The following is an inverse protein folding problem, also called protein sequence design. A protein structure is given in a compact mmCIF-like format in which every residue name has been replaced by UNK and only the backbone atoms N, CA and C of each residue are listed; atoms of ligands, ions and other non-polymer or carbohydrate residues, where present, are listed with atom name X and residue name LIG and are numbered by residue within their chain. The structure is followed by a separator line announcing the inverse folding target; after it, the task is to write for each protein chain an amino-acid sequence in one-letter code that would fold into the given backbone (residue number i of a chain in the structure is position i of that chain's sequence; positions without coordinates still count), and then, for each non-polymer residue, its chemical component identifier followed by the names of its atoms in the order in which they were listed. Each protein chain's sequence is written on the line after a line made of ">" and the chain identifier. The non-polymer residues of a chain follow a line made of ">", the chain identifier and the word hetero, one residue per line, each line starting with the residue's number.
data_IF_346272003546
#
_entry.id   IF_346272003546
#
_cell.length_a   1.000
_cell.length_b   1.000
_cell.length_c   1.000
_cell.angle_alpha   90.00
_cell.angle_beta   90.00
_cell.angle_gamma   90.00
#
_symmetry.space_group_name_H-M   'P 1'
#
loop_
_entity.id
_entity.type
_entity.pdbx_description
1 polymer ?
#
# COMPACT_ATOMS: atom_id res chain seq x y z
N UNK A 1 -46.22 11.00 15.32
CA UNK A 1 -45.31 9.95 15.55
C UNK A 1 -44.67 10.84 14.47
N UNK A 2 -43.27 11.03 14.46
CA UNK A 2 -42.22 11.40 14.02
C UNK A 2 -42.01 10.13 12.92
N UNK A 3 -42.04 9.65 11.74
CA UNK A 3 -41.51 8.23 11.01
C UNK A 3 -39.83 8.83 10.43
N UNK A 4 -39.12 7.86 11.36
CA UNK A 4 -38.00 7.66 11.73
C UNK A 4 -37.94 7.19 9.89
N UNK A 5 -37.52 8.19 9.42
CA UNK A 5 -36.56 7.49 7.68
C UNK A 5 -35.19 6.94 7.70
N UNK A 6 -34.93 6.01 7.00
CA UNK A 6 -33.40 5.67 6.99
C UNK A 6 -32.82 6.72 6.34
N UNK A 7 -31.31 7.77 6.64
CA UNK A 7 -30.48 8.48 6.21
C UNK A 7 -30.09 8.22 4.86
N UNK A 8 -30.45 9.28 4.26
CA UNK A 8 -29.66 8.85 2.54
C UNK A 8 -28.64 8.42 2.15
N UNK A 9 -27.76 8.00 1.43
CA UNK A 9 -26.39 7.73 0.91
C UNK A 9 -25.58 9.39 1.06
N UNK A 10 -26.41 10.14 0.78
CA UNK A 10 -25.41 11.64 0.97
C UNK A 10 -25.24 11.69 1.86
N UNK A 11 -26.58 12.12 3.02
CA UNK A 11 -26.22 12.22 4.29
C UNK A 11 -25.13 11.37 4.89
N UNK A 12 -24.88 10.22 4.47
CA UNK A 12 -24.62 9.48 5.15
C UNK A 12 -22.86 9.84 4.93
N UNK A 13 -22.92 9.95 4.01
CA UNK A 13 -20.85 10.45 3.02
C UNK A 13 -20.96 12.20 3.59
N UNK A 14 -21.96 12.72 3.53
CA UNK A 14 -21.38 13.83 4.54
C UNK A 14 -21.09 14.03 5.78
N UNK A 15 -21.92 12.97 6.72
CA UNK A 15 -21.77 12.63 7.83
C UNK A 15 -20.10 11.89 8.46
N UNK A 16 -20.07 11.12 7.48
CA UNK A 16 -18.71 10.60 7.07
C UNK A 16 -17.44 11.27 7.26
N UNK A 17 -17.60 12.64 6.10
CA UNK A 17 -16.61 13.57 5.92
C UNK A 17 -16.20 14.78 7.03
N UNK A 18 -17.37 14.87 8.01
CA UNK A 18 -17.59 15.40 8.92
C UNK A 18 -16.92 14.90 10.06
N UNK A 19 -17.28 13.51 10.17
CA UNK A 19 -16.85 12.38 11.66
C UNK A 19 -15.28 12.11 12.00
N UNK A 20 -14.22 12.89 11.21
CA UNK A 20 -12.91 13.06 11.13
C UNK A 20 -12.19 12.61 12.38
N UNK A 21 -12.97 12.95 13.59
CA UNK A 21 -11.69 12.25 15.21
C UNK A 21 -12.41 11.04 15.54
N UNK A 22 -11.87 10.58 16.15
CA UNK A 22 -11.86 9.01 16.99
C UNK A 22 -13.09 9.32 17.69
N UNK A 23 -13.62 10.05 18.31
CA UNK A 23 -14.78 10.64 19.08
C UNK A 23 -16.04 10.84 18.44
N UNK A 24 -15.61 11.84 17.19
CA UNK A 24 -16.89 11.89 16.19
C UNK A 24 -17.30 10.56 15.26
N UNK A 25 -16.50 9.16 15.28
CA UNK A 25 -16.70 8.14 14.35
C UNK A 25 -17.67 7.31 14.87
N UNK A 26 -16.67 7.30 16.52
CA UNK A 26 -17.54 6.80 17.75
C UNK A 26 -18.70 6.82 18.08
N UNK A 27 -19.39 8.33 17.88
CA UNK A 27 -20.47 9.03 18.15
C UNK A 27 -21.18 8.68 16.60
N UNK A 28 -20.81 9.22 15.64
CA UNK A 28 -21.27 8.07 14.28
C UNK A 28 -21.92 6.96 13.94
N UNK A 29 -21.40 5.84 14.48
CA UNK A 29 -21.30 4.80 14.79
C UNK A 29 -22.47 4.28 15.56
N UNK A 30 -22.45 4.97 16.71
CA UNK A 30 -23.39 4.82 17.71
C UNK A 30 -24.80 5.31 17.59
N UNK A 31 -24.95 6.21 16.80
CA UNK A 31 -26.56 6.49 16.37
C UNK A 31 -26.86 5.97 14.95
N UNK A 32 -25.87 5.82 14.34
CA UNK A 32 -26.56 5.03 13.05
C UNK A 32 -26.86 3.63 13.71
N UNK A 33 -26.03 2.74 14.76
CA UNK A 33 -26.80 1.60 15.00
C UNK A 33 -28.28 2.04 15.32
N UNK A 34 -28.47 3.00 16.51
CA UNK A 34 -29.56 3.72 16.95
C UNK A 34 -30.73 3.92 16.46
N UNK A 35 -30.15 4.45 15.27
CA UNK A 35 -31.33 4.68 13.59
C UNK A 35 -32.11 3.11 13.13
N UNK A 36 -30.95 2.47 12.56
CA UNK A 36 -30.64 1.22 11.82
C UNK A 36 -31.43 0.23 12.73
N UNK A 37 -31.44 0.32 13.80
CA UNK A 37 -32.54 -0.96 14.89
C UNK A 37 -34.02 -0.27 15.11
N UNK A 38 -34.30 0.95 14.35
CA UNK A 38 -36.07 1.26 14.39
C UNK A 38 -36.07 1.29 12.82
N UNK A 39 -35.25 1.08 11.95
CA UNK A 39 -36.36 0.99 10.25
C UNK A 39 -35.93 -0.59 9.79
N UNK A 40 -35.35 -1.13 10.26
CA UNK A 40 -34.85 -2.69 9.73
C UNK A 40 -34.82 -2.89 8.29
N UNK A 41 -33.67 -2.44 7.81
CA UNK A 41 -33.41 -2.45 6.23
C UNK A 41 -32.78 -3.56 5.78
N UNK A 42 -32.56 -4.24 4.83
CA UNK A 42 -31.47 -5.49 4.17
C UNK A 42 -30.23 -4.71 4.34
N UNK A 43 -30.20 -3.65 3.90
CA UNK A 43 -28.69 -3.16 3.54
C UNK A 43 -27.99 -2.56 4.92
N UNK A 44 -28.49 -2.24 6.04
CA UNK A 44 -28.19 -1.70 6.95
C UNK A 44 -26.58 -2.28 7.83
N UNK A 45 -26.28 -3.57 7.97
CA UNK A 45 -25.20 -4.37 7.93
C UNK A 45 -24.10 -3.85 6.99
N UNK A 46 -24.19 -4.00 5.84
CA UNK A 46 -23.02 -3.38 4.97
C UNK A 46 -22.83 -2.27 5.43
N UNK A 47 -23.75 -1.57 5.74
CA UNK A 47 -23.29 0.10 6.26
C UNK A 47 -22.84 0.45 7.46
N UNK A 48 -23.20 -0.10 8.22
CA UNK A 48 -22.69 -0.95 9.41
C UNK A 48 -20.99 -1.03 9.29
N UNK A 49 -20.73 -2.12 9.05
CA UNK A 49 -19.69 -2.68 8.56
C UNK A 49 -18.43 -1.53 7.83
N UNK A 50 -19.08 -0.94 7.08
CA UNK A 50 -18.05 0.06 6.43
C UNK A 50 -18.19 1.20 7.10
N UNK A 51 -18.95 1.63 8.04
CA UNK A 51 -18.65 2.40 9.30
C UNK A 51 -17.65 2.16 10.16
N UNK A 52 -17.94 0.64 10.82
CA UNK A 52 -17.03 0.01 11.55
C UNK A 52 -15.51 0.38 10.61
N UNK A 53 -15.31 -0.40 9.61
CA UNK A 53 -13.97 -0.14 8.82
C UNK A 53 -13.43 0.94 8.68
N UNK A 54 -14.44 2.35 8.74
CA UNK A 54 -13.96 3.63 8.79
C UNK A 54 -13.79 4.21 10.44
N UNK A 55 -14.31 3.95 10.80
CA UNK A 55 -13.90 3.78 12.50
C UNK A 55 -12.69 3.44 13.08
N UNK A 56 -12.82 2.07 12.53
CA UNK A 56 -10.97 1.44 12.70
C UNK A 56 -10.00 2.20 11.88
N UNK A 57 -10.32 2.76 10.68
CA UNK A 57 -9.19 3.52 9.94
C UNK A 57 -8.68 4.93 10.66
N UNK A 58 -9.80 5.72 11.16
CA UNK A 58 -9.69 6.87 12.10
C UNK A 58 -9.01 6.79 13.59
N UNK A 59 -9.56 5.22 14.18
CA UNK A 59 -8.17 4.97 15.56
C UNK A 59 -7.09 4.57 15.19
N UNK A 60 -7.12 4.36 13.53
CA UNK A 60 -5.49 3.95 12.96
C UNK A 60 -4.68 4.93 12.90
N UNK A 61 -5.48 6.25 11.98
CA UNK A 61 -4.84 7.20 11.69
C UNK A 61 -4.44 8.12 13.01
N UNK A 62 -5.53 8.47 13.44
CA UNK A 62 -5.08 9.63 15.04
C UNK A 62 -5.36 9.06 16.22
N UNK A 63 -5.93 7.83 16.60
CA UNK A 63 -5.84 7.02 17.73
C UNK A 63 -4.56 7.31 17.99
N UNK A 64 -4.04 7.49 19.60
CA UNK A 64 -2.76 7.15 20.44
C UNK A 64 -1.78 7.99 20.08
N UNK A 65 -2.20 9.32 19.57
CA UNK A 65 -1.30 10.48 19.42
C UNK A 65 -0.85 10.97 20.51
N UNK A 66 0.48 11.62 21.00
CA UNK A 66 0.99 11.71 22.01
C UNK A 66 -0.05 13.10 22.40
N UNK A 67 -0.39 13.22 23.67
CA UNK A 67 -0.88 14.56 23.89
C UNK A 67 0.66 15.50 24.10
N UNK A 68 0.25 16.61 23.45
CA UNK A 68 1.27 18.01 22.87
C UNK A 68 1.43 18.43 24.87
N UNK A 69 0.59 18.57 25.62
CA UNK A 69 0.67 18.67 27.12
C UNK A 69 1.89 17.68 27.75
N UNK A 70 2.34 16.84 27.45
CA UNK A 70 2.86 15.81 28.28
C UNK A 70 4.54 16.13 27.84
N UNK A 71 4.66 16.92 27.21
CA UNK A 71 5.98 17.17 26.78
C UNK A 71 6.36 16.60 25.38
N UNK A 72 5.68 15.51 24.95
CA UNK A 72 5.48 14.21 23.85
C UNK A 72 5.78 15.43 22.74
N UNK A 73 6.72 15.69 22.11
CA UNK A 73 6.97 16.12 20.67
C UNK A 73 6.72 15.16 19.30
N UNK A 74 6.14 13.63 19.36
CA UNK A 74 6.29 13.35 18.62
C UNK A 74 5.26 13.42 17.40
N UNK A 75 5.80 14.22 17.16
CA UNK A 75 4.74 15.00 15.56
C UNK A 75 4.39 13.22 14.35
N UNK A 76 4.06 12.47 14.67
CA UNK A 76 3.91 11.72 13.44
C UNK A 76 2.67 12.16 12.54
N UNK A 77 2.48 12.14 11.32
CA UNK A 77 1.59 12.09 10.52
C UNK A 77 0.88 11.00 10.62
N UNK A 78 -0.70 11.54 10.27
CA UNK A 78 -1.55 9.97 9.58
C UNK A 78 -1.40 9.34 9.22
N UNK A 79 -0.36 9.55 8.00
CA UNK A 79 0.67 7.86 7.58
C UNK A 79 1.10 7.63 8.58
N UNK A 80 1.87 8.35 9.00
CA UNK A 80 3.28 7.23 9.93
C UNK A 80 2.29 6.49 11.31
N UNK A 81 1.67 7.05 11.79
CA UNK A 81 0.85 6.86 12.88
C UNK A 81 -0.30 5.45 12.25
N UNK A 82 -0.81 5.38 11.05
CA UNK A 82 -1.48 4.55 10.71
C UNK A 82 -1.00 3.43 10.59
N UNK A 83 0.56 3.10 9.98
CA UNK A 83 1.76 1.89 9.86
C UNK A 83 1.91 1.89 11.03
N UNK A 84 2.13 2.33 11.67
CA UNK A 84 2.31 1.95 13.00
C UNK A 84 1.05 1.65 14.35
N UNK A 85 -0.24 2.06 14.24
CA UNK A 85 -1.31 1.02 14.60
C UNK A 85 -1.20 0.03 13.87
N UNK A 86 -1.37 -0.23 12.77
CA UNK A 86 -1.26 -1.49 11.96
C UNK A 86 -0.09 -2.76 12.58
N UNK A 87 0.73 -1.93 12.29
CA UNK A 87 2.08 -2.77 13.10
C UNK A 87 1.77 -3.60 14.37
N UNK A 88 1.53 -2.63 15.46
CA UNK A 88 1.73 -2.71 16.79
C UNK A 88 0.12 -3.55 16.81
N UNK A 89 -1.03 -3.20 16.33
CA UNK A 89 -2.57 -3.66 16.52
C UNK A 89 -2.09 -5.43 16.00
N UNK A 90 -1.24 -5.87 14.76
CA UNK A 90 -0.92 -7.12 14.10
C UNK A 90 -0.15 -7.85 14.93
N UNK A 91 0.73 -7.43 15.57
CA UNK A 91 1.53 -7.63 16.97
C UNK A 91 1.51 -7.93 18.10
N UNK A 92 0.28 -7.55 18.92
CA UNK A 92 -0.71 -7.96 19.62
C UNK A 92 -1.54 -8.99 19.43
N UNK A 93 -1.71 -9.32 18.13
CA UNK A 93 -2.48 -10.50 17.44
C UNK A 93 -1.72 -11.92 18.24
N UNK A 94 -0.37 -11.86 17.42
CA UNK A 94 0.95 -12.72 17.06
C UNK A 94 1.30 -12.80 18.32
N UNK A 95 1.51 -12.10 19.10
CA UNK A 95 2.27 -12.22 20.53
C UNK A 95 1.86 -13.33 21.61
N UNK A 96 1.20 -14.05 21.80
CA UNK A 96 0.67 -14.82 22.50
C UNK A 96 1.22 -16.65 21.21
N UNK A 97 1.67 -16.25 20.47
CA UNK A 97 2.07 -17.79 19.13
C UNK A 97 3.61 -17.09 18.67
N UNK A 98 4.53 -16.03 18.95
CA UNK A 98 5.97 -15.49 19.19
C UNK A 98 6.60 -16.23 20.33
N UNK A 99 7.95 -17.25 20.32
CA UNK A 99 8.46 -17.96 20.39
C UNK A 99 9.41 -16.86 21.56
N UNK A 100 10.05 -17.04 22.51
CA UNK A 100 11.17 -16.50 22.96
C UNK A 100 12.58 -16.63 22.13
N UNK A 101 13.39 -16.07 22.44
CA UNK A 101 14.47 -15.87 21.70
C UNK A 101 15.34 -14.58 21.31
N UNK A 102 15.80 -14.90 19.68
CA UNK A 102 16.23 -14.06 18.84
C UNK A 102 15.66 -13.92 17.75
N UNK A 103 14.88 -13.15 17.28
CA UNK A 103 14.31 -13.15 16.26
C UNK A 103 15.06 -11.73 15.08
N UNK A 104 15.64 -12.51 14.32
CA UNK A 104 16.99 -11.67 13.44
C UNK A 104 16.22 -11.65 12.07
N UNK A 105 16.52 -10.20 11.50
CA UNK A 105 16.06 -9.85 10.24
C UNK A 105 17.23 -10.35 9.62
N UNK A 106 17.33 -11.02 7.86
CA UNK A 106 18.38 -11.13 7.29
C UNK A 106 18.09 -10.56 6.09
N UNK A 107 18.71 -9.01 5.86
CA UNK A 107 18.21 -8.18 4.95
C UNK A 107 19.62 -7.62 3.31
N UNK A 108 18.63 -7.46 2.09
CA UNK A 108 19.70 -6.95 1.19
C UNK A 108 19.21 -5.64 0.45
N UNK A 109 19.97 -5.00 0.18
CA UNK A 109 19.64 -3.54 -0.47
C UNK A 109 20.62 -3.33 -1.67
N UNK A 110 20.05 -3.16 -2.93
CA UNK A 110 20.47 -3.46 -4.26
C UNK A 110 20.78 -1.58 -4.39
N UNK A 111 21.88 -1.23 -5.47
CA UNK A 111 21.93 0.20 -5.43
C UNK A 111 20.97 1.37 -6.47
N UNK A 112 19.89 0.25 -6.25
CA UNK A 112 18.73 0.67 -7.44
C UNK A 112 17.54 0.64 -6.05
N UNK A 113 17.35 0.50 -4.60
CA UNK A 113 16.70 0.49 -3.48
C UNK A 113 16.17 -0.57 -4.02
N UNK A 114 16.58 -1.94 -4.40
CA UNK A 114 15.75 -2.81 -4.26
C UNK A 114 15.92 -3.51 -3.17
N UNK A 115 15.13 -4.09 -2.31
CA UNK A 115 14.64 -5.22 -0.95
C UNK A 115 14.82 -6.45 -1.28
N UNK A 116 15.54 -7.03 -0.83
CA UNK A 116 15.44 -8.67 -0.33
C UNK A 116 15.68 -8.53 1.80
N UNK A 117 14.43 -9.30 2.27
CA UNK A 117 14.17 -9.72 3.54
C UNK A 117 13.65 -10.77 3.85
N UNK A 118 14.42 -11.55 4.90
CA UNK A 118 13.79 -12.65 5.79
C UNK A 118 13.58 -12.64 6.62
N UNK A 119 12.81 -13.31 7.66
CA UNK A 119 12.73 -13.32 8.84
C UNK A 119 13.20 -14.88 9.72
N UNK A 120 13.95 -14.65 10.79
CA UNK A 120 14.08 -15.75 11.59
C UNK A 120 14.08 -15.61 13.22
N UNK A 121 13.25 -16.57 13.84
CA UNK A 121 13.69 -16.73 15.36
C UNK A 121 14.95 -18.04 15.81
N UNK A 122 16.05 -17.75 16.24
CA UNK A 122 16.65 -18.86 16.42
C UNK A 122 17.13 -19.42 15.17
N UNK A 123 17.04 -18.65 14.03
CA UNK A 123 17.88 -19.27 12.90
C UNK A 123 16.69 -20.50 12.45
N UNK A 124 15.64 -20.19 12.95
CA UNK A 124 14.33 -20.90 11.95
C UNK A 124 13.44 -19.98 11.43
N UNK A 125 13.43 -20.36 10.47
CA UNK A 125 12.24 -19.31 9.47
C UNK A 125 11.17 -19.06 10.19
N UNK A 126 10.86 -18.09 10.37
CA UNK A 126 9.09 -17.63 11.08
C UNK A 126 8.36 -18.15 9.96
N UNK A 127 6.63 -18.60 10.84
CA UNK A 127 5.00 -19.14 10.23
C UNK A 127 4.92 -17.68 9.06
N UNK A 128 4.58 -18.03 8.12
CA UNK A 128 4.34 -16.37 7.32
C UNK A 128 3.22 -15.62 7.83
N UNK A 129 2.69 -16.06 8.94
CA UNK A 129 1.94 -14.89 9.15
C UNK A 129 2.44 -14.72 10.36
N UNK A 130 3.43 -14.80 11.21
CA UNK A 130 4.45 -14.12 12.13
C UNK A 130 5.18 -13.23 11.23
N UNK A 131 6.10 -13.61 9.69
CA UNK A 131 6.50 -13.32 9.47
C UNK A 131 6.02 -11.19 8.49
N UNK A 132 4.78 -11.96 7.81
CA UNK A 132 4.02 -10.72 7.99
C UNK A 132 3.74 -9.96 8.55
N UNK A 133 3.75 -9.57 10.06
CA UNK A 133 3.29 -9.03 10.88
C UNK A 133 4.57 -7.95 11.03
N UNK A 134 5.95 -8.98 11.11
CA UNK A 134 6.97 -8.45 11.33
C UNK A 134 7.49 -7.42 9.97
N UNK A 135 6.75 -7.98 8.76
CA UNK A 135 6.68 -7.15 7.58
C UNK A 135 5.69 -5.31 7.86
N UNK A 136 5.06 -5.92 8.47
CA UNK A 136 4.25 -4.52 8.65
C UNK A 136 5.17 -3.46 9.82
N UNK A 137 5.78 -4.48 10.75
CA UNK A 137 6.54 -3.07 11.48
C UNK A 137 7.52 -2.99 10.80
N UNK A 138 8.35 -3.32 9.87
CA UNK A 138 9.44 -2.78 9.17
C UNK A 138 9.03 -1.61 8.21
N UNK A 139 7.85 -1.70 7.77
CA UNK A 139 7.11 -0.89 6.76
C UNK A 139 6.66 0.26 7.47
N UNK A 140 6.04 0.41 9.09
CA UNK A 140 5.70 1.49 9.70
C UNK A 140 7.32 1.91 10.13
N UNK A 141 7.93 1.12 10.65
CA UNK A 141 9.62 2.09 10.33
C UNK A 141 9.79 2.68 9.13
N UNK A 142 9.84 1.93 8.39
CA UNK A 142 9.98 2.64 6.66
C UNK A 142 9.31 4.03 7.02
N UNK A 143 7.92 3.96 7.37
CA UNK A 143 6.83 5.11 6.92
C UNK A 143 7.56 6.51 8.27
N UNK A 144 8.01 6.07 9.67
CA UNK A 144 8.80 7.08 10.31
C UNK A 144 10.21 7.68 9.95
N UNK A 145 10.55 7.40 8.84
CA UNK A 145 11.68 7.93 8.04
C UNK A 145 11.04 8.33 6.57
N UNK A 146 9.92 8.77 6.05
CA UNK A 146 9.74 9.12 4.89
C UNK A 146 9.54 8.30 3.99
N UNK A 147 9.49 6.66 4.11
CA UNK A 147 9.93 5.80 2.88
C UNK A 147 8.40 4.78 3.09
N UNK A 148 8.41 4.18 2.30
CA UNK A 148 7.31 3.33 1.56
C UNK A 148 7.94 2.37 0.42
N UNK A 149 8.33 0.91 1.10
CA UNK A 149 8.40 0.20 0.54
C UNK A 149 6.96 -0.52 -0.68
N UNK A 150 7.91 -0.35 -1.86
CA UNK A 150 6.27 -0.83 -3.18
C UNK A 150 6.91 -1.72 -4.16
N UNK A 151 6.58 -3.06 -4.19
CA UNK A 151 7.33 -3.87 -5.48
C UNK A 151 8.80 -4.29 -5.29
N UNK A 152 8.81 -4.36 -4.11
CA UNK A 152 10.09 -5.03 -3.48
C UNK A 152 11.17 -3.59 -4.05
N UNK A 153 10.93 -2.54 -3.92
CA UNK A 153 11.59 -1.51 -3.91
C UNK A 153 11.21 -0.48 -3.14
N UNK A 154 12.11 0.23 -2.34
CA UNK A 154 11.84 1.75 -1.64
C UNK A 154 11.79 2.71 -1.88
N UNK A 155 10.97 3.80 -2.02
CA UNK A 155 10.66 5.53 -2.42
C UNK A 155 10.74 5.79 -1.22
N UNK A 156 10.45 7.04 -1.67
CA UNK A 156 10.32 8.47 -0.63
C UNK A 156 8.85 8.68 -0.76
N UNK A 157 8.42 9.08 0.65
CA UNK A 157 7.09 9.31 0.07
C UNK A 157 7.25 10.72 1.12
N UNK A 158 5.54 11.40 1.13
CA UNK A 158 5.52 12.61 1.26
C UNK A 158 4.35 12.33 2.90
N UNK A 159 4.26 13.50 3.78
CA UNK A 159 3.42 13.23 4.57
C UNK A 159 2.26 12.50 4.80
N UNK A 160 1.94 12.19 3.44
CA UNK A 160 0.60 11.87 3.03
C UNK A 160 0.56 10.10 2.86
N UNK A 161 2.21 9.41 2.82
CA UNK A 161 2.47 8.48 2.85
C UNK A 161 2.68 7.91 0.65
N UNK A 162 2.21 8.72 -0.13
CA UNK A 162 2.00 9.09 -1.38
C UNK A 162 4.00 9.11 -1.60
N UNK A 163 4.07 7.95 -2.90
CA UNK A 163 5.42 8.28 -3.32
C UNK A 163 5.86 9.54 -3.90
N UNK A 164 6.85 9.81 -3.36
CA UNK A 164 7.37 11.12 -4.08
C UNK A 164 7.78 11.06 -5.76
N UNK A 165 7.01 12.27 -6.20
CA UNK A 165 7.51 12.07 -7.64
C UNK A 165 8.59 13.04 -8.11
N UNK A 166 9.65 13.23 -9.03
CA UNK A 166 10.18 14.02 -9.77
C UNK A 166 9.28 15.13 -11.17
N UNK A 167 10.63 15.80 -11.12
CA UNK A 167 9.66 16.99 -12.29
C UNK A 167 9.39 16.45 -13.85
N UNK A 168 9.67 14.91 -13.84
CA UNK A 168 8.63 14.32 -14.59
C UNK A 168 7.70 13.30 -14.43
N UNK A 169 7.36 13.48 -13.36
CA UNK A 169 6.72 12.78 -13.00
C UNK A 169 6.89 10.64 -12.51
N UNK A 170 8.28 10.98 -12.56
CA UNK A 170 8.41 9.58 -12.02
C UNK A 170 8.63 9.48 -10.69
N UNK A 171 8.58 7.98 -10.30
CA UNK A 171 8.92 7.79 -8.60
C UNK A 171 10.03 8.07 -7.99
N UNK A 172 10.06 8.76 -6.82
CA UNK A 172 11.57 8.79 -6.39
C UNK A 172 11.89 7.92 -5.81
N UNK A 173 13.17 6.85 -6.00
CA UNK A 173 13.32 5.59 -5.39
C UNK A 173 14.46 6.54 -3.70
N UNK A 174 14.51 5.88 -3.01
CA UNK A 174 14.76 6.22 -2.00
C UNK A 174 16.19 6.11 -2.09
N UNK A 175 17.52 7.08 -1.47
CA UNK A 175 18.88 6.69 -1.36
C UNK A 175 19.45 4.96 -0.90
N UNK A 176 20.06 4.35 -1.47
CA UNK A 176 20.45 3.02 -1.08
C UNK A 176 21.37 3.05 0.11
N UNK A 177 22.26 4.08 0.18
CA UNK A 177 23.20 4.16 1.41
C UNK A 177 22.64 4.49 2.43
N UNK A 178 21.66 5.83 2.43
CA UNK A 178 20.72 6.18 3.22
C UNK A 178 20.24 5.23 3.93
N UNK A 179 19.43 4.05 3.48
CA UNK A 179 18.78 3.18 4.11
C UNK A 179 19.34 1.70 4.86
N UNK A 180 20.83 1.90 4.15
CA UNK A 180 21.86 1.06 4.88
C UNK A 180 22.16 1.61 6.53
N UNK A 181 22.29 2.99 5.97
CA UNK A 181 22.75 3.28 7.46
C UNK A 181 21.88 3.57 8.44
N UNK A 182 20.51 3.79 7.86
CA UNK A 182 19.37 3.95 8.68
C UNK A 182 18.87 2.78 9.44
N UNK A 183 18.85 1.23 8.65
CA UNK A 183 18.63 0.29 9.48
C UNK A 183 19.76 0.07 10.39
N UNK A 184 20.98 0.37 10.26
CA UNK A 184 21.98 0.51 11.14
C UNK A 184 21.69 0.85 12.29
N UNK A 185 21.06 1.99 12.19
CA UNK A 185 21.73 2.97 13.09
C UNK A 185 21.18 2.67 14.25
N UNK A 186 22.52 3.32 15.26
CA UNK A 186 22.33 2.86 16.77
C UNK A 186 20.70 3.24 17.74
N UNK A 187 20.70 4.38 17.22
CA UNK A 187 19.47 5.03 18.63
C UNK A 187 17.95 4.74 17.73
N UNK A 188 18.18 4.33 16.36
CA UNK A 188 16.82 5.06 14.97
C UNK A 188 16.77 3.18 14.50
N UNK A 189 17.94 2.68 14.48
CA UNK A 189 17.46 1.08 13.57
C UNK A 189 16.64 0.39 13.78
N UNK A 190 16.14 -0.43 12.86
CA UNK A 190 14.86 -1.44 12.64
C UNK A 190 15.10 -2.18 14.09
N UNK A 191 16.26 -2.92 14.70
CA UNK A 191 16.59 -3.81 15.26
C UNK A 191 16.07 -2.86 16.63
N UNK A 192 16.70 -1.97 16.86
CA UNK A 192 16.30 -0.82 18.03
C UNK A 192 15.16 -0.50 18.29
N UNK A 193 13.95 -0.37 16.88
CA UNK A 193 12.61 -0.30 16.45
C UNK A 193 11.89 -1.41 17.29
N UNK A 194 12.18 -2.43 17.04
CA UNK A 194 11.53 -3.83 17.43
C UNK A 194 11.73 -3.91 18.62
N UNK A 195 13.02 -3.90 19.73
CA UNK A 195 13.76 -4.10 21.07
C UNK A 195 12.63 -3.51 21.70
N UNK A 196 12.25 -2.24 21.21
CA UNK A 196 11.63 -0.86 22.17
C UNK A 196 10.24 -1.57 21.77
N UNK A 197 9.57 -2.48 21.12
CA UNK A 197 7.76 -2.33 20.77
C UNK A 197 7.52 -3.87 21.62
N UNK A 198 8.95 -5.01 21.46
CA UNK A 198 8.33 -6.05 22.44
C UNK A 198 8.70 -5.69 23.70
N UNK A 199 9.90 -4.70 24.31
CA UNK A 199 9.66 -4.68 25.42
C UNK A 199 8.49 -3.80 26.10
N UNK A 200 7.74 -3.21 25.80
CA UNK A 200 6.30 -2.19 25.43
C UNK A 200 5.31 -3.16 25.50
N UNK A 201 5.44 -4.38 24.36
CA UNK A 201 4.16 -5.30 24.26
C UNK A 201 4.11 -6.36 24.59
N UNK A 202 5.24 -6.85 24.39
CA UNK A 202 5.50 -8.40 25.15
C UNK A 202 6.38 -8.32 25.79
N UNK A 203 5.69 -8.35 27.73
CA UNK A 203 6.46 -8.20 28.81
C UNK A 203 6.55 -9.15 29.42
N UNK A 204 6.15 -11.03 28.76
CA UNK A 204 5.82 -11.82 30.00
C UNK A 204 6.84 -12.54 28.84
N UNK A 205 7.70 -12.50 27.75
CA UNK A 205 8.64 -13.25 26.60
C UNK A 205 10.01 -12.38 26.58
N UNK A 206 10.94 -12.92 26.76
CA UNK A 206 12.24 -12.24 26.48
C UNK A 206 12.59 -12.64 25.12
N UNK A 207 12.24 -11.81 24.00
CA UNK A 207 12.34 -11.44 22.82
C UNK A 207 13.27 -10.52 22.36
N UNK A 208 14.52 -10.93 21.69
CA UNK A 208 15.16 -9.66 21.09
C UNK A 208 15.54 -9.46 19.71
N UNK A 209 15.64 -8.90 19.60
CA UNK A 209 15.89 -8.28 17.69
C UNK A 209 17.47 -7.90 17.32
N UNK A 210 17.60 -8.82 16.28
CA UNK A 210 18.85 -8.46 15.28
C UNK A 210 18.91 -7.83 13.87
N UNK A 211 19.66 -7.64 13.44
CA UNK A 211 19.59 -7.37 11.77
C UNK A 211 20.99 -8.18 11.08
N UNK A 212 20.97 -8.20 9.98
CA UNK A 212 21.98 -9.14 9.53
C UNK A 212 21.96 -8.60 8.07
N UNK A 213 22.54 -7.88 7.33
CA UNK A 213 22.99 -7.26 6.30
C UNK A 213 23.66 -8.39 5.14
N UNK A 214 23.08 -8.60 3.96
CA UNK A 214 23.52 -9.51 2.74
C UNK A 214 24.05 -8.78 1.57
N UNK A 215 25.04 -9.17 0.99
CA UNK A 215 25.45 -8.60 -0.76
C UNK A 215 24.11 -8.90 -1.18
N UNK A 216 23.36 -7.91 -1.98
CA UNK A 216 22.34 -8.15 -3.02
C UNK A 216 22.34 -9.18 -4.29
N UNK A 217 21.54 -10.00 -4.16
CA UNK A 217 22.48 -10.96 -5.49
C UNK A 217 22.63 -10.14 -6.90
N UNK A 218 23.40 -10.83 -7.62
CA UNK A 218 23.87 -10.51 -9.01
C UNK A 218 22.78 -10.55 -9.77
N UNK A 219 21.81 -9.98 -10.61
CA UNK A 219 21.08 -10.69 -11.75
C UNK A 219 22.04 -11.36 -12.30
N UNK A 220 21.32 -12.53 -12.24
CA UNK A 220 22.03 -12.97 -13.32
C UNK A 220 20.77 -13.11 -14.52
N UNK A 221 21.69 -12.46 -15.58
CA UNK A 221 21.32 -12.07 -16.92
C UNK A 221 20.37 -12.97 -17.16
N UNK A 222 18.88 -13.05 -17.33
CA UNK A 222 18.12 -13.42 -18.25
C UNK A 222 18.63 -14.52 -19.44
N UNK A 223 18.71 -15.44 -19.66
CA UNK A 223 19.23 -15.74 -20.98
C UNK A 223 18.20 -15.66 -21.85
N UNK A 224 18.95 -14.64 -22.87
CA UNK A 224 18.12 -14.20 -24.07
C UNK A 224 17.42 -15.28 -24.98
N UNK A 225 15.66 -15.12 -24.89
CA UNK A 225 15.48 -16.21 -25.83
C UNK A 225 15.92 -16.24 -26.41
N UNK A 226 16.66 -17.40 -27.17
CA UNK A 226 17.55 -17.31 -28.56
C UNK A 226 16.49 -16.85 -29.39
N UNK A 227 17.34 -16.01 -30.54
CA UNK A 227 16.08 -15.82 -31.72
C UNK A 227 15.94 -17.07 -32.62
N UNK A 228 14.75 -17.29 -32.78
CA UNK A 228 14.39 -18.27 -33.50
C UNK A 228 15.76 -18.46 -35.39
N UNK A 229 15.74 -19.43 -35.29
CA UNK A 229 16.58 -18.66 -36.40
C UNK A 229 15.45 -18.33 -37.90
N UNK A 230 15.71 -17.36 -38.76
CA UNK A 230 14.90 -17.33 -39.89
C UNK A 230 14.87 -18.49 -40.42
N UNK A 231 13.92 -18.86 -41.35
CA UNK A 231 13.84 -19.58 -42.42
C UNK A 231 14.09 -18.84 -43.75
N UNK A 232 15.25 -19.84 -44.43
CA UNK A 232 15.26 -19.42 -45.58
C UNK A 232 14.64 -19.36 -46.93
N UNK A 233 14.69 -18.47 -47.23
CA UNK A 233 14.27 -17.81 -48.28
C UNK A 233 14.85 -18.58 -49.90
N UNK A 234 13.40 -18.96 -50.43
CA UNK A 234 13.88 -19.63 -51.59
C UNK A 234 13.85 -19.35 -53.01
N UNK A 235 14.81 -19.56 -53.32
CA UNK A 235 14.77 -18.21 -55.06
C UNK A 235 14.16 -18.45 -56.09
N UNK A 236 13.64 -17.84 -56.67
CA UNK A 236 12.48 -17.52 -58.10
C UNK A 236 13.36 -18.47 -59.11
N UNK A 237 13.02 -18.93 -60.60
CA UNK A 237 12.14 -18.42 -61.43
C UNK A 237 12.43 -19.47 -62.79
N UNK A 238 11.78 -19.42 -63.90
CA UNK A 238 10.56 -18.40 -64.53
C UNK A 238 9.35 -19.57 -65.44
N UNK A 239 8.33 -18.72 -65.53
CA UNK A 239 7.40 -18.19 -66.90
C UNK A 239 6.94 -19.58 -67.82
N UNK A 240 5.57 -19.26 -67.70
CA UNK A 240 5.27 -19.31 -68.95
C UNK A 240 3.47 -18.36 -68.99
N UNK A 241 3.17 -17.35 -69.83
CA UNK A 241 2.37 -16.79 -70.51
C UNK A 241 1.13 -17.07 -70.98
N UNK A 242 0.11 -16.37 -71.56
CA UNK A 242 -1.23 -15.05 -71.37
C UNK A 242 -2.51 -15.88 -71.72
N UNK A 243 -3.39 -14.77 -71.34
CA UNK A 243 -4.99 -14.52 -71.69
C UNK A 243 -6.10 -14.98 -70.73
N UNK A 244 -6.65 -13.91 -70.80
CA UNK A 244 -7.42 -12.57 -70.99
C UNK A 244 -7.93 -11.57 -70.42
N UNK A 245 -7.95 -10.36 -70.57
CA UNK A 245 -8.65 -8.91 -70.08
C UNK A 245 -10.04 -9.12 -70.74
N UNK A 246 -11.58 -8.60 -70.75
CA UNK A 246 -11.16 -7.05 -69.81
C UNK A 246 -12.42 -7.22 -68.72
N UNK A 247 -12.82 -5.75 -68.84
CA UNK A 247 -14.35 -4.55 -68.52
C UNK A 247 -14.78 -4.61 -67.26
N UNK A 248 -14.93 -4.01 -66.26
CA UNK A 248 -15.86 -3.66 -65.54
C UNK A 248 -15.58 -2.97 -64.25
N UNK A 249 -15.15 -1.27 -63.90
CA UNK A 249 -15.66 -0.49 -63.41
C UNK A 249 -17.11 -0.18 -63.44
N UNK A 250 -17.52 0.86 -62.68
CA UNK A 250 -17.49 1.16 -61.29
C UNK A 250 -18.70 1.03 -60.56
N UNK A 251 -19.13 1.05 -59.09
CA UNK A 251 -19.87 1.76 -58.46
C UNK A 251 -20.11 1.89 -56.96
N UNK A 252 -19.30 3.65 -56.49
CA UNK A 252 -20.11 4.25 -55.64
C UNK A 252 -21.39 3.90 -54.99
N UNK A 253 -21.96 4.12 -53.63
CA UNK A 253 -22.07 5.51 -53.42
C UNK A 253 -22.23 5.59 -52.01
N UNK A 254 -21.38 6.58 -51.36
CA UNK A 254 -22.57 6.81 -50.20
C UNK A 254 -22.77 6.63 -48.97
N UNK A 255 -22.52 7.79 -47.80
CA UNK A 255 -23.13 7.39 -47.10
C UNK A 255 -21.96 8.56 -45.49
N UNK A 256 -21.70 9.58 -45.35
CA UNK A 256 -21.48 10.00 -44.05
C UNK A 256 -22.54 11.10 -43.45
N UNK A 257 -23.59 11.16 -42.37
CA UNK A 257 -22.44 12.39 -41.80
C UNK A 257 -22.51 11.95 -40.17
N UNK A 258 -21.58 12.72 -39.29
CA UNK A 258 -21.96 13.94 -38.23
C UNK A 258 -22.03 13.38 -36.74
N UNK A 259 -20.54 13.62 -35.99
CA UNK A 259 -21.09 13.71 -34.81
C UNK A 259 -22.14 14.21 -34.24
N UNK A 260 -22.17 14.84 -32.85
CA UNK A 260 -21.82 15.74 -32.36
C UNK A 260 -21.14 15.67 -30.35
N UNK A 261 -20.27 16.38 -30.93
CA UNK A 261 -19.53 17.28 -28.90
C UNK A 261 -20.30 17.02 -27.95
N UNK A 262 -19.90 16.83 -26.55
CA UNK A 262 -20.36 17.44 -25.11
C UNK A 262 -19.20 17.51 -24.61
N UNK A 263 -18.76 19.25 -24.48
CA UNK A 263 -17.87 19.53 -22.98
C UNK A 263 -18.05 19.22 -21.91
N UNK A 264 -17.35 19.49 -21.02
CA UNK A 264 -16.83 19.66 -19.92
C UNK A 264 -17.41 21.10 -19.30
N UNK A 265 -17.93 20.87 -17.87
CA UNK A 265 -18.05 22.31 -17.19
C UNK A 265 -16.83 22.46 -15.61
N UNK A 266 -16.30 23.64 -15.67
CA UNK A 266 -15.28 24.06 -15.49
C UNK A 266 -16.11 24.85 -14.12
N UNK A 267 -16.16 24.67 -12.88
CA UNK A 267 -16.26 25.36 -11.80
C UNK A 267 -15.55 27.13 -11.56
N UNK A 268 -16.36 27.95 -10.59
CA UNK A 268 -15.32 29.19 -10.89
C UNK A 268 -14.61 29.18 -9.03
N UNK A 269 -13.98 30.07 -8.59
CA UNK A 269 -13.33 30.70 -7.66
C UNK A 269 -14.48 31.35 -6.98
N UNK A 270 -14.27 31.37 -5.90
CA UNK A 270 -14.72 32.53 -4.77
C UNK A 270 -13.24 31.96 -3.33
#
# INVERSE_FOLDING_TARGET
>A
MAVIQAPTKEALMQAVAIADTPAAVDYLKQQLTKVFSKVKIEAMDKVLEKIAEYQTNVHMERGNRPDPWTGNTDTRTDFQNAQLNHGISALEKISPQLDEGNLKMDFAISDLAQLLRAFSLDNQPLSPEVASVIDKLFNAWLAEQDMVSKGSAIYEADASGKIKTDKQGNPIKADAEKIRQLIHDRDKGFDQFLNDKFSKLITDKNITASIQEHKYPAQKAQPAVAARPATPATPAAPATRPIERPAGTPQTPAGEPEAPDVTTPTTPNV
#
